data_IF_624230844797
#
_entry.id   IF_624230844797
#
_cell.length_a   1.000
_cell.length_b   1.000
_cell.length_c   1.000
_cell.angle_alpha   90.00
_cell.angle_beta   90.00
_cell.angle_gamma   90.00
#
_symmetry.space_group_name_H-M   'P 1'
#
loop_
_entity.id
_entity.type
_entity.pdbx_description
1 polymer ?
#
# COMPACT_ATOMS: atom_id res chain seq x y z
N UNK A 1 4.04 2.90 18.04
CA UNK A 1 3.68 3.78 16.91
C UNK A 1 3.08 2.33 15.97
N UNK A 2 3.69 0.81 16.10
CA UNK A 2 2.49 0.25 15.10
C UNK A 2 1.21 -0.04 15.87
N UNK A 3 0.03 -0.61 14.69
CA UNK A 3 -0.85 -0.85 15.40
C UNK A 3 -1.21 -2.22 16.66
N UNK A 4 -1.97 -2.08 17.27
CA UNK A 4 -2.32 -3.29 18.31
C UNK A 4 -3.86 -4.05 17.96
N UNK A 5 -3.59 -4.89 18.41
CA UNK A 5 -4.62 -5.64 17.63
C UNK A 5 -5.29 -7.06 18.89
N UNK A 6 -6.49 -7.08 19.38
CA UNK A 6 -7.25 -8.18 20.04
C UNK A 6 -7.15 -9.64 19.49
N UNK A 7 -6.21 -9.87 19.36
CA UNK A 7 -5.47 -11.21 19.07
C UNK A 7 -6.70 -12.62 19.67
N UNK A 8 -6.93 -12.21 20.56
CA UNK A 8 -8.15 -13.02 21.13
C UNK A 8 -9.12 -13.27 20.68
N UNK A 9 -9.71 -11.53 20.31
CA UNK A 9 -11.10 -11.85 19.37
C UNK A 9 -10.91 -11.99 18.40
N UNK A 10 -9.82 -11.50 17.20
CA UNK A 10 -9.41 -11.85 15.86
C UNK A 10 -9.22 -13.44 15.86
N UNK A 11 -9.18 -13.95 16.87
CA UNK A 11 -9.20 -15.75 16.47
C UNK A 11 -10.01 -16.03 16.60
N UNK A 12 -10.86 -15.86 17.42
CA UNK A 12 -12.63 -16.20 18.07
C UNK A 12 -12.97 -15.90 16.81
N UNK A 13 -13.39 -14.49 15.77
CA UNK A 13 -14.21 -14.54 14.64
C UNK A 13 -13.34 -15.42 13.17
N UNK A 14 -12.18 -15.60 13.11
CA UNK A 14 -11.62 -16.48 12.15
C UNK A 14 -11.60 -17.81 12.53
N UNK A 15 -11.92 -18.09 13.40
CA UNK A 15 -12.48 -19.42 14.21
C UNK A 15 -13.90 -20.06 13.67
N UNK A 16 -14.63 -19.25 13.95
CA UNK A 16 -16.16 -19.43 14.04
C UNK A 16 -16.90 -18.97 12.69
N UNK A 17 -16.03 -17.98 11.58
CA UNK A 17 -16.65 -17.48 10.20
C UNK A 17 -15.69 -17.43 9.39
N UNK A 18 -14.25 -18.37 9.53
CA UNK A 18 -13.25 -17.47 8.66
C UNK A 18 -13.21 -16.15 8.08
N UNK A 19 -12.07 -15.84 7.11
CA UNK A 19 -11.92 -14.89 6.48
C UNK A 19 -13.22 -14.91 5.63
N UNK A 20 -13.77 -13.55 5.23
CA UNK A 20 -15.11 -13.76 3.98
C UNK A 20 -14.08 -13.72 2.93
N UNK A 21 -15.12 -14.84 2.09
CA UNK A 21 -14.22 -15.66 0.86
C UNK A 21 -14.99 -15.09 0.14
N UNK A 22 -16.29 -14.01 0.07
CA UNK A 22 -16.66 -13.55 -1.55
C UNK A 22 -16.06 -11.61 -1.19
N UNK A 23 -15.13 -11.56 -0.92
CA UNK A 23 -14.43 -10.08 -0.60
C UNK A 23 -13.12 -10.77 -1.44
N UNK A 24 -12.46 -10.10 -2.68
CA UNK A 24 -11.23 -10.06 -3.18
C UNK A 24 -10.42 -8.71 -3.51
N UNK A 25 -10.28 -7.94 -2.09
CA UNK A 25 -9.63 -7.19 -1.98
C UNK A 25 -8.48 -7.59 -0.62
N UNK A 26 -8.00 -6.68 -0.52
CA UNK A 26 -6.91 -6.66 1.16
C UNK A 26 -8.14 -6.77 2.44
N UNK A 27 -9.06 -6.01 2.55
CA UNK A 27 -10.17 -6.00 3.49
C UNK A 27 -10.83 -6.68 4.21
N UNK A 28 -10.33 -8.40 3.03
CA UNK A 28 -10.50 -9.49 3.59
C UNK A 28 -10.08 -9.91 5.11
N UNK A 29 -9.03 -9.05 5.18
CA UNK A 29 -8.23 -9.33 6.87
C UNK A 29 -8.46 -7.54 7.26
N UNK A 30 -10.07 -7.33 7.50
CA UNK A 30 -9.96 -6.17 7.67
C UNK A 30 -9.93 -5.96 9.64
N UNK A 31 -9.89 -7.19 10.82
CA UNK A 31 -9.85 -7.60 12.04
C UNK A 31 -9.00 -7.42 12.26
N UNK A 32 -7.43 -7.25 10.81
CA UNK A 32 -5.96 -7.34 11.12
C UNK A 32 -5.70 -6.10 10.73
N UNK A 33 -6.63 -5.33 10.34
CA UNK A 33 -6.01 -3.80 9.88
C UNK A 33 -6.63 -2.32 10.85
N UNK A 34 -6.07 -1.44 10.26
CA UNK A 34 -6.05 -0.69 11.73
C UNK A 34 -6.81 0.19 11.86
N UNK A 35 -8.23 0.07 10.46
CA UNK A 35 -9.52 0.90 10.62
C UNK A 35 -10.76 0.50 11.12
N UNK A 36 -11.38 1.18 11.85
CA UNK A 36 -12.29 0.24 12.40
C UNK A 36 -13.55 0.78 12.03
N UNK A 37 -13.83 1.78 11.56
CA UNK A 37 -14.87 2.41 11.28
C UNK A 37 -14.84 1.90 9.51
N UNK A 38 -15.76 1.48 8.71
CA UNK A 38 -16.69 0.79 7.92
C UNK A 38 -16.08 2.05 6.77
N UNK A 39 -16.66 3.13 6.88
CA UNK A 39 -17.29 4.45 6.31
C UNK A 39 -16.08 5.12 6.01
N UNK A 40 -14.80 4.45 6.85
CA UNK A 40 -13.44 5.31 6.36
C UNK A 40 -12.81 4.53 5.13
N UNK A 41 -13.04 3.60 4.82
CA UNK A 41 -12.57 2.82 4.01
C UNK A 41 -12.67 2.93 2.72
N UNK A 42 -11.35 3.48 2.16
CA UNK A 42 -11.10 4.42 0.34
C UNK A 42 -10.31 2.75 -0.03
N UNK A 43 -10.94 2.16 -1.18
CA UNK A 43 -10.67 0.78 -1.76
C UNK A 43 -10.92 0.93 -2.49
N UNK A 44 -9.72 0.84 -3.64
CA UNK A 44 -9.84 0.99 -5.37
C UNK A 44 -9.64 -0.42 -5.75
N UNK A 45 -10.07 -1.23 -4.87
CA UNK A 45 -9.90 -2.77 -5.25
C UNK A 45 -8.34 -3.63 -5.12
N UNK A 46 -7.72 -3.04 -3.94
CA UNK A 46 -6.36 -3.70 -3.80
C UNK A 46 -6.18 -4.53 -3.00
N UNK A 47 -5.56 -5.74 -3.15
CA UNK A 47 -5.31 -7.12 -2.91
C UNK A 47 -5.97 -7.81 -3.56
N UNK A 48 -6.01 -8.93 -2.97
CA UNK A 48 -6.13 -10.55 -3.93
C UNK A 48 -5.58 -10.71 -5.35
N UNK A 49 -4.28 -10.33 -5.06
CA UNK A 49 -3.59 -10.44 -6.51
C UNK A 49 -3.65 -11.80 -6.99
N UNK A 50 -3.07 -12.10 -8.14
CA UNK A 50 -2.36 -13.58 -8.90
C UNK A 50 -1.34 -13.66 -8.34
N UNK A 51 -1.67 -14.97 -7.54
CA UNK A 51 -0.50 -15.69 -7.67
C UNK A 51 -0.54 -17.13 -8.31
N UNK A 52 0.97 -16.72 -9.60
CA UNK A 52 1.11 -17.50 -10.91
C UNK A 52 2.11 -18.49 -10.59
N UNK A 53 1.60 -19.72 -11.13
CA UNK A 53 2.82 -20.69 -10.76
C UNK A 53 3.45 -20.43 -12.28
N UNK A 54 4.84 -20.81 -12.14
CA UNK A 54 5.71 -20.55 -13.20
C UNK A 54 5.97 -22.19 -13.69
N UNK A 55 5.35 -21.93 -15.21
CA UNK A 55 5.92 -22.91 -15.74
C UNK A 55 7.15 -23.89 -16.19
N UNK A 56 8.66 -22.60 -16.12
CA UNK A 56 9.85 -23.21 -17.15
C UNK A 56 10.53 -22.72 -16.09
N UNK A 57 10.70 -21.13 -15.48
CA UNK A 57 11.78 -20.55 -15.26
C UNK A 57 12.39 -21.69 -13.75
N UNK A 58 11.18 -22.06 -12.57
CA UNK A 58 11.12 -23.11 -11.57
C UNK A 58 12.11 -23.41 -12.03
N UNK A 59 12.64 -25.01 -13.24
CA UNK A 59 13.33 -25.38 -13.31
C UNK A 59 14.52 -24.79 -13.73
N UNK A 60 15.24 -23.80 -14.68
CA UNK A 60 16.13 -23.36 -15.07
C UNK A 60 16.85 -22.48 -13.39
N UNK A 61 16.58 -22.03 -12.57
CA UNK A 61 16.68 -22.06 -11.08
C UNK A 61 17.17 -22.43 -10.46
N UNK A 62 16.60 -23.91 -10.77
CA UNK A 62 16.75 -25.13 -9.77
C UNK A 62 15.95 -25.62 -9.01
N UNK A 63 15.29 -24.94 -8.72
CA UNK A 63 13.94 -25.35 -7.35
C UNK A 63 13.01 -26.12 -8.26
N UNK A 64 12.06 -26.77 -7.43
CA UNK A 64 11.09 -27.87 -7.76
C UNK A 64 9.69 -27.20 -7.52
N UNK A 65 9.66 -25.74 -7.26
CA UNK A 65 8.38 -25.07 -7.90
C UNK A 65 8.93 -23.69 -7.76
N UNK A 66 8.07 -22.74 -7.97
CA UNK A 66 8.48 -21.29 -7.97
C UNK A 66 7.02 -20.70 -8.26
N UNK A 67 6.54 -19.62 -7.71
CA UNK A 67 5.28 -18.88 -7.70
C UNK A 67 5.17 -17.26 -7.74
N UNK A 68 4.97 -16.84 -8.54
CA UNK A 68 5.26 -14.97 -8.67
C UNK A 68 3.60 -14.52 -7.96
N UNK A 69 3.94 -13.40 -7.09
CA UNK A 69 2.71 -13.01 -6.62
C UNK A 69 2.71 -11.58 -7.58
N UNK A 70 1.86 -11.50 -8.15
CA UNK A 70 1.66 -10.49 -9.28
C UNK A 70 1.21 -9.23 -8.36
N UNK A 71 2.23 -8.76 -8.24
CA UNK A 71 1.40 -7.19 -7.17
C UNK A 71 1.24 -5.96 -8.38
N UNK A 72 2.07 -6.02 -9.91
CA UNK A 72 1.29 -5.46 -10.81
C UNK A 72 -0.33 -5.11 -11.57
N UNK A 73 -0.89 -5.96 -10.71
CA UNK A 73 -2.56 -5.98 -10.86
C UNK A 73 -3.20 -5.26 -9.81
N UNK A 74 -2.60 -4.84 -8.79
CA UNK A 74 -3.17 -3.45 -8.39
C UNK A 74 -4.28 -2.31 -9.15
N UNK A 75 -4.79 -1.55 -8.53
CA UNK A 75 -4.57 -0.47 -9.44
C UNK A 75 -4.69 0.87 -9.59
N UNK A 76 -3.35 1.24 -9.21
CA UNK A 76 -1.84 1.65 -9.73
C UNK A 76 -0.93 0.92 -10.59
N UNK A 77 -0.87 -0.38 -10.57
CA UNK A 77 -0.11 -1.56 -11.21
C UNK A 77 0.91 -1.45 -10.15
N UNK A 78 0.78 -1.17 -8.67
CA UNK A 78 1.86 -1.06 -7.53
C UNK A 78 1.48 -1.71 -6.38
N UNK A 79 2.37 -2.77 -5.64
CA UNK A 79 2.41 -3.25 -4.51
C UNK A 79 1.86 -1.97 -3.15
N UNK A 80 2.20 -0.58 -3.69
CA UNK A 80 2.30 1.08 -3.02
C UNK A 80 0.46 0.82 -2.52
N UNK A 81 -0.07 -0.08 -3.30
CA UNK A 81 -1.94 0.40 -3.27
C UNK A 81 -1.75 0.10 -1.71
N UNK A 82 -1.53 -1.45 -1.06
CA UNK A 82 -2.14 -2.16 0.05
C UNK A 82 -1.54 -0.60 1.18
N UNK A 83 -0.34 -0.27 1.28
CA UNK A 83 0.02 0.45 2.10
C UNK A 83 -0.58 2.03 2.13
N UNK A 84 -0.92 2.05 1.13
CA UNK A 84 -1.44 3.75 0.61
C UNK A 84 -3.10 3.85 1.13
N UNK A 85 -3.66 2.45 0.82
CA UNK A 85 -5.52 2.22 0.96
C UNK A 85 -5.12 2.68 2.75
N UNK A 86 -4.17 1.59 3.01
CA UNK A 86 -4.60 1.69 4.76
C UNK A 86 -4.44 2.97 5.32
N UNK A 87 -3.34 3.58 4.89
CA UNK A 87 -2.62 4.47 5.67
C UNK A 87 -3.43 5.82 5.48
N UNK A 88 -4.24 6.20 4.14
CA UNK A 88 -5.29 7.26 3.79
C UNK A 88 -6.67 7.01 4.69
N UNK A 89 -6.89 5.56 4.70
CA UNK A 89 -8.17 5.21 5.43
C UNK A 89 -8.74 5.19 6.98
N UNK A 90 -7.28 5.13 7.15
CA UNK A 90 -6.86 5.30 8.60
C UNK A 90 -6.81 6.60 9.11
N UNK A 91 -6.19 7.24 8.25
CA UNK A 91 -5.95 8.82 8.10
C UNK A 91 -7.50 9.73 7.91
N UNK A 92 -8.10 9.31 7.63
CA UNK A 92 -9.60 9.92 7.41
C UNK A 92 -10.25 9.73 8.54
N UNK A 93 -10.16 8.66 8.63
CA UNK A 93 -10.50 7.68 9.91
C UNK A 93 -10.36 9.06 11.13
N UNK A 94 -9.15 9.26 11.53
CA UNK A 94 -8.55 10.39 12.65
C UNK A 94 -9.09 11.45 12.03
N UNK A 95 -9.49 11.94 10.75
CA UNK A 95 -10.01 13.70 10.67
C UNK A 95 -9.70 14.19 9.64
N UNK A 96 -7.95 13.56 8.90
CA UNK A 96 -7.57 14.09 7.95
C UNK A 96 -8.20 14.72 6.75
N UNK A 97 -7.78 15.46 6.06
CA UNK A 97 -8.25 16.51 4.74
C UNK A 97 -7.36 16.28 3.97
N UNK A 98 -6.03 16.34 3.96
CA UNK A 98 -5.26 16.94 3.12
C UNK A 98 -4.12 15.93 3.68
N UNK A 99 -2.95 15.31 2.62
CA UNK A 99 -2.20 14.53 2.55
C UNK A 99 -0.69 14.95 2.13
N UNK A 100 0.40 14.41 2.34
CA UNK A 100 1.22 14.87 1.51
C UNK A 100 2.69 13.84 1.57
N UNK A 101 3.45 13.69 0.78
CA UNK A 101 3.62 12.74 0.46
C UNK A 101 5.68 13.22 -0.18
N UNK A 102 6.81 12.75 0.14
CA UNK A 102 7.87 13.59 -0.62
C UNK A 102 8.57 11.76 -1.68
N UNK A 103 8.10 11.49 -2.85
CA UNK A 103 8.00 10.44 -3.56
C UNK A 103 8.48 10.63 -4.90
N UNK A 104 9.23 9.78 -6.02
CA UNK A 104 9.73 10.27 -7.17
C UNK A 104 8.74 8.98 -7.83
N UNK A 105 8.14 8.32 -7.51
CA UNK A 105 7.86 6.97 -8.07
C UNK A 105 6.22 6.61 -8.01
N UNK A 106 6.18 5.16 -7.71
CA UNK A 106 4.40 4.64 -7.53
C UNK A 106 3.38 5.09 -5.86
N UNK A 107 4.52 5.40 -5.12
CA UNK A 107 3.75 5.58 -4.17
C UNK A 107 3.47 7.74 -3.85
N UNK A 108 3.88 7.61 -4.85
CA UNK A 108 3.10 9.52 -5.25
C UNK A 108 1.94 9.03 -5.87
N UNK A 109 2.13 7.91 -6.94
CA UNK A 109 0.68 7.90 -7.91
C UNK A 109 -0.21 7.25 -6.88
N UNK A 110 0.00 6.22 -6.30
CA UNK A 110 -0.73 5.99 -5.48
C UNK A 110 -1.03 6.31 -4.61
N UNK A 111 -0.44 7.28 -3.95
CA UNK A 111 -1.16 8.27 -2.91
C UNK A 111 -2.05 9.45 -3.65
N UNK A 112 -1.85 9.63 -4.60
CA UNK A 112 -2.94 10.97 -5.40
C UNK A 112 -4.38 9.72 -6.23
N UNK A 113 -4.09 8.26 -6.43
CA UNK A 113 -5.55 7.65 -6.35
C UNK A 113 -5.86 7.87 -5.66
N UNK A 114 -5.64 7.15 -4.40
CA UNK A 114 -6.19 7.08 -2.85
C UNK A 114 -7.19 8.38 -2.28
N UNK A 115 -6.32 9.76 -2.64
CA UNK A 115 -7.02 11.11 -2.42
C UNK A 115 -7.79 11.49 -3.16
N UNK A 116 -7.73 11.19 -4.75
CA UNK A 116 -8.98 11.48 -5.43
C UNK A 116 -9.80 10.64 -5.01
N UNK A 117 -9.76 9.20 -4.53
CA UNK A 117 -10.74 8.39 -4.80
C UNK A 117 -12.18 9.10 -3.44
N UNK A 118 -11.24 9.32 -2.35
CA UNK A 118 -11.60 9.70 -0.91
C UNK A 118 -11.99 11.60 -1.23
N UNK A 119 -11.63 12.55 -1.99
CA UNK A 119 -12.16 13.27 -2.47
C UNK A 119 -11.30 14.60 -1.47
N UNK A 120 -9.81 14.43 -1.49
CA UNK A 120 -9.07 15.47 -0.71
C UNK A 120 -8.14 15.73 -1.41
N UNK A 121 -7.39 16.80 -0.85
CA UNK A 121 -6.16 17.12 -1.22
C UNK A 121 -4.92 16.25 -1.49
N UNK A 122 -4.17 16.49 -2.52
CA UNK A 122 -2.88 15.25 -2.39
C UNK A 122 -1.85 16.16 -2.91
N UNK A 123 -0.70 16.38 -1.88
CA UNK A 123 0.53 17.29 -2.69
C UNK A 123 1.60 16.23 -2.35
N UNK A 124 2.86 16.21 -4.14
CA UNK A 124 3.52 15.46 -3.81
C UNK A 124 4.66 16.65 -4.15
N UNK A 125 5.92 16.10 -3.29
CA UNK A 125 7.02 16.25 -3.58
C UNK A 125 8.23 15.72 -4.23
N UNK A 126 8.15 16.09 -5.34
CA UNK A 126 9.21 15.25 -6.54
C UNK A 126 10.41 15.65 -6.57
N UNK A 127 11.11 14.88 -6.71
CA UNK A 127 12.37 15.46 -7.56
C UNK A 127 12.54 15.69 -9.26
N UNK A 128 13.43 17.23 -9.62
CA UNK A 128 13.20 17.61 -10.76
C UNK A 128 13.83 16.25 -11.52
N UNK A 129 14.31 15.53 -11.43
CA UNK A 129 14.95 14.50 -12.40
C UNK A 129 13.74 13.29 -12.63
N UNK A 130 12.68 13.29 -11.86
CA UNK A 130 11.76 12.00 -11.86
C UNK A 130 11.06 12.01 -13.30
N UNK A 131 11.14 11.04 -13.61
CA UNK A 131 10.41 10.37 -15.02
C UNK A 131 9.12 11.57 -15.48
N UNK A 132 8.84 12.29 -16.30
CA UNK A 132 7.43 13.03 -16.66
C UNK A 132 6.35 12.14 -16.49
N UNK A 133 5.83 11.39 -16.85
CA UNK A 133 5.46 9.99 -16.53
C UNK A 133 4.82 10.23 -15.09
N UNK A 134 5.33 9.78 -13.88
CA UNK A 134 4.96 10.01 -12.77
C UNK A 134 4.31 11.31 -12.75
N UNK A 135 4.80 12.62 -12.58
CA UNK A 135 4.39 13.97 -12.88
C UNK A 135 2.74 14.07 -13.64
N UNK A 136 2.81 13.35 -14.44
CA UNK A 136 1.81 13.26 -15.34
C UNK A 136 0.35 12.26 -14.75
N UNK A 137 0.85 10.76 -14.25
CA UNK A 137 -0.25 10.13 -13.55
C UNK A 137 -0.72 10.72 -12.17
N UNK A 138 -0.20 11.23 -11.62
CA UNK A 138 -0.28 12.30 -10.22
C UNK A 138 -0.85 13.18 -10.81
N UNK A 139 -1.54 14.15 -11.48
CA UNK A 139 -1.62 15.12 -12.13
C UNK A 139 -3.12 14.60 -12.76
N UNK A 140 -3.39 13.32 -13.30
CA UNK A 140 -4.19 12.79 -13.78
C UNK A 140 -5.51 12.29 -12.32
N UNK A 141 -5.05 12.11 -11.30
CA UNK A 141 -5.34 12.06 -10.13
C UNK A 141 -5.70 13.24 -9.45
N UNK A 142 -5.22 14.46 -10.36
CA UNK A 142 -5.71 15.92 -9.57
C UNK A 142 -4.35 16.30 -7.79
N UNK A 143 -3.49 15.60 -8.29
CA UNK A 143 -2.33 15.95 -7.14
C UNK A 143 -1.71 17.20 -7.54
N UNK A 144 -1.61 17.82 -6.72
CA UNK A 144 -0.43 19.11 -6.78
C UNK A 144 0.65 18.66 -6.50
N UNK A 145 1.84 18.76 -7.46
CA UNK A 145 2.90 18.30 -7.76
C UNK A 145 3.86 19.14 -7.65
N UNK A 146 4.79 19.52 -6.66
CA UNK A 146 5.86 20.20 -6.11
C UNK A 146 7.52 19.70 -6.80
N UNK A 147 7.97 20.50 -8.17
CA UNK A 147 8.64 20.00 -8.25
C UNK A 147 10.13 20.49 -7.25
N UNK A 148 10.71 19.51 -7.17
CA UNK A 148 12.19 20.12 -5.83
C UNK A 148 13.79 19.66 -6.67
N UNK A 149 14.71 20.82 -6.85
CA UNK A 149 15.57 20.63 -7.18
C UNK A 149 16.66 20.04 -6.28
N UNK A 150 16.74 18.26 -6.65
CA UNK A 150 17.99 17.44 -5.64
C UNK A 150 16.99 16.19 -5.30
N UNK A 151 17.10 15.64 -3.94
CA UNK A 151 16.79 13.91 -4.13
C UNK A 151 15.12 14.30 -2.84
N UNK A 152 15.24 12.99 -3.11
CA UNK A 152 13.99 12.53 -2.11
C UNK A 152 13.96 13.34 -0.88
N UNK A 153 15.19 13.27 -0.47
CA UNK A 153 15.19 14.07 1.18
C UNK A 153 15.30 16.00 1.07
N UNK A 154 15.67 15.78 -0.16
CA UNK A 154 15.27 17.47 -0.54
C UNK A 154 13.80 17.85 -0.13
N UNK A 155 13.18 16.84 -0.78
CA UNK A 155 11.83 16.87 -1.22
C UNK A 155 11.34 16.70 0.16
N UNK A 156 11.32 16.11 1.45
CA UNK A 156 11.46 15.90 2.48
C UNK A 156 11.39 17.22 3.67
N UNK A 157 12.30 17.74 3.32
CA UNK A 157 12.88 18.94 3.38
C UNK A 157 12.34 20.21 3.35
N UNK A 158 12.24 20.06 2.02
CA UNK A 158 10.87 21.45 1.05
C UNK A 158 9.65 21.16 1.94
N UNK A 159 8.96 20.11 1.86
CA UNK A 159 7.43 19.47 2.45
C UNK A 159 7.52 19.95 3.67
N UNK A 160 8.56 19.75 4.87
CA UNK A 160 8.37 20.54 6.02
C UNK A 160 8.42 21.70 5.99
N UNK A 161 9.54 22.39 5.76
CA UNK A 161 9.30 24.12 5.02
C UNK A 161 7.90 24.96 4.70
N UNK A 162 7.15 24.11 3.88
CA UNK A 162 5.76 24.11 3.37
C UNK A 162 5.03 24.69 4.50
N UNK A 163 5.05 23.75 5.43
CA UNK A 163 4.31 24.08 6.85
C UNK A 163 2.66 23.81 6.04
N UNK A 164 2.36 23.31 5.36
CA UNK A 164 1.15 23.29 5.06
C UNK A 164 -0.15 22.35 6.05
N UNK A 165 -1.12 22.37 6.22
CA UNK A 165 -1.71 21.96 6.99
C UNK A 165 -2.41 20.49 6.44
N UNK A 166 -1.58 18.92 6.07
CA UNK A 166 -1.48 17.79 6.06
C UNK A 166 -0.70 17.16 6.47
N UNK A 167 -1.31 15.88 6.19
CA UNK A 167 -0.76 14.63 6.84
C UNK A 167 -0.07 13.93 5.78
N UNK A 168 1.82 13.91 6.72
CA UNK A 168 2.80 13.28 6.16
C UNK A 168 2.59 12.17 6.06
N UNK A 169 2.43 10.98 4.55
CA UNK A 169 2.97 9.44 4.22
C UNK A 169 3.95 9.18 4.29
N UNK A 170 5.10 9.77 4.28
CA UNK A 170 6.62 9.31 4.50
C UNK A 170 6.92 7.77 4.87
N UNK A 171 7.64 7.14 3.89
CA UNK A 171 7.46 5.93 4.19
C UNK A 171 8.10 5.09 5.57
N UNK A 172 9.07 5.91 5.76
CA UNK A 172 9.57 5.56 7.25
C UNK A 172 9.08 6.19 8.42
N UNK A 173 7.78 7.16 8.02
CA UNK A 173 7.23 7.76 9.66
C UNK A 173 5.88 7.03 9.35
N UNK A 174 5.22 6.90 8.28
CA UNK A 174 3.91 6.19 8.54
C UNK A 174 3.43 5.00 9.01
N UNK A 175 3.09 4.76 10.08
CA UNK A 175 2.86 3.48 10.70
C UNK A 175 2.01 2.73 10.10
N UNK A 176 0.71 2.95 9.44
CA UNK A 176 -0.34 2.38 8.61
C UNK A 176 0.04 2.10 7.42
N UNK A 177 0.94 2.41 6.67
CA UNK A 177 1.32 1.87 5.17
C UNK A 177 2.15 -0.02 5.02
N UNK A 178 2.71 -0.27 6.73
CA UNK A 178 3.41 -1.52 6.90
C UNK A 178 1.87 -2.62 7.03
N UNK A 179 0.96 -2.12 7.97
CA UNK A 179 -0.18 -2.78 7.93
C UNK A 179 -1.02 -3.07 6.65
N UNK A 180 -1.50 -2.56 5.64
CA UNK A 180 -1.38 -2.73 4.15
C UNK A 180 -1.00 -3.79 3.73
N UNK A 181 0.49 -3.28 3.93
CA UNK A 181 1.58 -4.22 3.00
C UNK A 181 1.08 -6.04 3.82
N UNK A 182 0.96 -5.89 5.20
CA UNK A 182 1.12 -7.29 5.63
C UNK A 182 0.24 -8.03 4.98
N UNK A 183 -0.82 -7.94 4.39
CA UNK A 183 -1.96 -8.67 3.86
C UNK A 183 -1.50 -9.52 3.10
N UNK A 184 -0.07 -8.94 2.41
CA UNK A 184 0.57 -9.76 0.93
C UNK A 184 0.34 -11.17 1.62
N UNK A 185 1.30 -11.42 2.68
CA UNK A 185 1.17 -12.63 3.74
C UNK A 185 -0.02 -13.21 4.18
N UNK A 186 -1.10 -12.97 4.55
CA UNK A 186 -1.83 -13.46 4.71
C UNK A 186 -2.76 -14.17 3.33
N UNK A 187 -2.69 -13.36 2.17
CA UNK A 187 -3.05 -13.87 0.92
C UNK A 187 -2.51 -14.99 0.31
N UNK A 188 -0.99 -14.70 0.28
CA UNK A 188 -0.37 -15.80 -0.24
C UNK A 188 -0.48 -17.26 0.74
N UNK A 189 -0.52 -17.31 2.04
CA UNK A 189 -0.92 -18.59 2.43
C UNK A 189 -2.04 -19.01 2.40
N UNK A 190 -3.36 -17.43 1.96
CA UNK A 190 -4.48 -18.36 1.92
C UNK A 190 -4.62 -18.86 0.60
N UNK A 191 -4.58 -18.22 -0.29
CA UNK A 191 -4.01 -19.00 -1.38
C UNK A 191 -3.28 -19.90 -1.47
N UNK A 192 -2.49 -20.26 -0.80
CA UNK A 192 -1.87 -21.69 -1.03
C UNK A 192 -2.44 -22.43 -0.09
N UNK A 193 -3.99 -22.22 0.59
CA UNK A 193 -4.80 -22.86 1.44
C UNK A 193 -4.05 -23.16 2.47
N UNK A 194 -3.66 -22.33 3.26
CA UNK A 194 -3.07 -21.90 4.51
C UNK A 194 -1.59 -22.96 4.41
N UNK A 195 -0.88 -23.44 3.27
CA UNK A 195 0.79 -23.88 3.31
C UNK A 195 1.34 -22.66 3.14
N UNK A 196 1.94 -22.53 4.43
CA UNK A 196 3.42 -21.76 3.91
C UNK A 196 4.39 -21.88 3.38
N UNK A 197 4.61 -20.88 2.37
CA UNK A 197 6.35 -21.30 0.75
C UNK A 197 7.22 -21.95 2.21
N UNK A 198 8.17 -22.40 1.58
CA UNK A 198 9.71 -22.57 2.24
C UNK A 198 10.10 -21.26 2.42
N UNK A 199 10.15 -20.60 1.17
CA UNK A 199 11.39 -19.18 1.34
C UNK A 199 10.07 -17.95 0.44
N UNK A 200 10.26 -16.45 0.56
CA UNK A 200 9.58 -15.93 0.19
C UNK A 200 10.80 -14.91 -0.35
N UNK A 201 10.98 -14.15 -1.60
CA UNK A 201 11.96 -13.50 -2.25
C UNK A 201 11.45 -11.95 -2.15
N UNK A 202 11.70 -10.90 -1.45
CA UNK A 202 10.97 -10.07 -1.67
C UNK A 202 12.15 -8.63 -1.95
N UNK A 203 12.23 -8.11 -3.76
CA UNK A 203 12.70 -7.14 -4.09
C UNK A 203 12.99 -6.15 -3.47
N UNK A 204 14.02 -5.30 -2.70
CA UNK A 204 14.24 -4.90 -1.84
C UNK A 204 14.40 -3.15 -1.90
N UNK A 205 13.81 -2.23 -1.98
CA UNK A 205 14.07 -0.79 -2.37
C UNK A 205 14.55 0.13 -1.28
N UNK A 206 12.96 0.35 -0.65
CA UNK A 206 12.72 1.24 0.84
C UNK A 206 12.64 0.88 1.74
N UNK A 207 12.76 -0.92 2.03
CA UNK A 207 12.97 -2.02 3.21
C UNK A 207 11.50 -1.60 3.68
N UNK A 208 10.63 -1.57 3.63
CA UNK A 208 9.37 -1.13 4.85
C UNK A 208 8.42 -2.26 3.81
#
# INVERSE_FOLDING_TARGET
MFARYDMVHVRELVSSAGFPSHLSTMWRYSELLPVRSESSIVSLGEGWTPLIRSRRLYSEVGLTSLMIKDESRNPTSSFKDRGLCAAVSKHLELGARSFALPSAGNAAVSMSAYCAAAGVRSHVFMPADTPSSFFNECGLYGAEATEVKGTIADCSAKMKLSGGDWTDLSTTKEPYRVEGKKTLGFEICEQLAWSVPDAVICPTGGGT
#
